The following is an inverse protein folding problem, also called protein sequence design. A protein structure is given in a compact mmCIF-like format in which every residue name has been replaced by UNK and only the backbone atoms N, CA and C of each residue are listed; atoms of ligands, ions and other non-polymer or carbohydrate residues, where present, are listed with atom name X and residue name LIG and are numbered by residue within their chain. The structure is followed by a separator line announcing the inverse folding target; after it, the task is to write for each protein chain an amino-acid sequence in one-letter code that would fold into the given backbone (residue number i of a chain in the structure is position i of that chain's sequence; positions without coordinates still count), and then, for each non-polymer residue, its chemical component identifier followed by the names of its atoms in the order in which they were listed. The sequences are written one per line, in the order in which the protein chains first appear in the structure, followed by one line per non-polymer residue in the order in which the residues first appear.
data_IF_428889974712
#
_entry.id   IF_428889974712
#
_cell.length_a   1.000
_cell.length_b   1.000
_cell.length_c   1.000
_cell.angle_alpha   90.00
_cell.angle_beta   90.00
_cell.angle_gamma   90.00
#
_symmetry.space_group_name_H-M   'P 1'
#
loop_
_entity.id
_entity.type
_entity.pdbx_description
1 polymer ?
#
# COMPACT_ATOMS: atom_id res chain seq x y z
N UNK A 1 -0.95 -4.28 -28.52
CA UNK A 1 0.28 -2.67 -28.75
C UNK A 1 1.06 -2.65 -27.66
N UNK A 2 2.26 -3.01 -28.47
CA UNK A 2 3.39 -3.01 -27.53
C UNK A 2 3.62 -1.75 -26.93
N UNK A 3 3.39 -1.18 -25.44
CA UNK A 3 3.92 -0.17 -24.73
C UNK A 3 5.33 0.23 -25.07
N UNK A 4 5.78 1.04 -25.58
CA UNK A 4 7.30 1.81 -25.25
C UNK A 4 7.22 2.41 -24.07
N UNK A 5 7.51 1.93 -23.07
CA UNK A 5 8.11 2.32 -21.82
C UNK A 5 9.45 3.44 -22.11
N UNK A 6 9.11 4.60 -22.21
CA UNK A 6 10.24 5.61 -22.19
C UNK A 6 10.50 5.23 -20.84
N UNK A 7 11.82 4.96 -20.62
CA UNK A 7 12.47 4.43 -19.20
C UNK A 7 12.69 6.25 -19.15
N UNK A 8 11.89 6.94 -18.08
CA UNK A 8 12.20 7.87 -17.25
C UNK A 8 13.42 7.23 -16.50
N UNK A 9 14.58 7.88 -16.88
CA UNK A 9 16.08 7.62 -16.26
C UNK A 9 15.91 7.88 -14.99
N UNK A 10 15.59 7.08 -13.82
CA UNK A 10 16.22 7.45 -12.74
C UNK A 10 17.06 7.84 -12.70
N UNK A 11 17.64 8.66 -12.42
CA UNK A 11 19.16 8.88 -12.04
C UNK A 11 19.36 8.42 -10.50
N UNK A 12 19.59 6.91 -10.64
CA UNK A 12 20.58 6.40 -9.52
C UNK A 12 21.51 7.10 -9.07
N UNK A 13 21.71 8.58 -8.84
CA UNK A 13 23.06 8.83 -7.97
C UNK A 13 24.15 7.44 -7.79
N UNK A 14 25.20 7.95 -8.52
CA UNK A 14 25.97 6.91 -7.44
C UNK A 14 26.97 7.96 -6.89
N UNK A 15 26.43 8.04 -5.48
CA UNK A 15 26.88 8.70 -4.63
C UNK A 15 27.82 7.41 -4.40
N UNK A 16 29.10 8.30 -3.68
CA UNK A 16 30.63 7.85 -3.28
C UNK A 16 29.84 6.59 -2.29
N UNK A 17 30.13 5.37 -2.95
CA UNK A 17 29.98 4.39 -2.06
C UNK A 17 30.90 3.90 -0.76
N UNK A 18 30.38 3.98 0.05
CA UNK A 18 31.35 3.35 1.34
C UNK A 18 31.07 1.68 0.63
N UNK A 19 32.61 1.55 1.06
CA UNK A 19 32.73 -0.48 0.79
C UNK A 19 31.91 -0.56 2.01
N UNK A 20 30.67 -1.85 1.18
CA UNK A 20 29.82 -2.40 2.48
C UNK A 20 30.85 -3.17 2.09
N UNK A 21 31.24 -4.33 3.38
CA UNK A 21 30.85 -5.77 3.42
C UNK A 21 30.06 -6.55 2.70
N UNK A 22 30.49 -7.27 1.73
CA UNK A 22 29.41 -8.32 1.22
C UNK A 22 28.62 -9.24 2.56
N UNK A 23 27.51 -9.67 2.53
CA UNK A 23 26.63 -10.23 3.12
C UNK A 23 26.69 -11.93 2.41
N UNK A 24 26.87 -13.02 3.28
CA UNK A 24 26.58 -14.33 2.85
C UNK A 24 25.72 -14.92 4.00
N UNK A 25 24.47 -15.41 3.44
CA UNK A 25 23.67 -15.94 3.73
C UNK A 25 23.61 -17.77 4.02
N UNK A 26 24.09 -18.52 4.46
CA UNK A 26 24.13 -19.91 4.10
C UNK A 26 22.92 -20.25 4.98
N UNK A 27 22.69 -22.21 4.25
CA UNK A 27 22.05 -22.96 4.72
C UNK A 27 20.77 -22.44 4.82
N UNK A 28 20.32 -21.27 4.08
CA UNK A 28 18.79 -20.90 4.16
C UNK A 28 17.53 -21.91 3.14
N UNK A 29 16.36 -21.65 3.44
CA UNK A 29 14.97 -21.92 2.31
C UNK A 29 14.65 -20.69 2.23
N UNK A 30 14.84 -20.90 0.76
CA UNK A 30 14.23 -19.71 0.18
C UNK A 30 12.79 -19.51 -0.59
N UNK A 31 11.60 -18.47 -0.04
CA UNK A 31 10.69 -18.58 -0.71
C UNK A 31 10.11 -17.39 -1.21
N UNK A 32 10.57 -17.22 -2.16
CA UNK A 32 9.71 -16.28 -3.39
C UNK A 32 8.53 -16.42 -3.90
N UNK A 33 7.16 -15.86 -3.94
CA UNK A 33 6.28 -16.09 -5.00
C UNK A 33 6.62 -16.32 -6.50
N UNK A 34 6.72 -16.34 -7.24
CA UNK A 34 7.67 -16.64 -8.62
C UNK A 34 8.20 -17.77 -8.38
N UNK A 35 9.14 -18.79 -7.69
CA UNK A 35 9.89 -19.54 -7.95
C UNK A 35 9.51 -20.93 -7.00
N UNK A 36 9.90 -22.00 -7.46
CA UNK A 36 9.62 -23.11 -5.82
C UNK A 36 11.01 -22.98 -5.05
N UNK A 37 10.01 -23.11 -3.59
CA UNK A 37 10.50 -23.11 -2.49
C UNK A 37 12.25 -23.80 -2.69
N UNK A 38 13.16 -23.19 -2.47
CA UNK A 38 14.61 -23.71 -2.76
C UNK A 38 15.43 -23.93 -1.13
N UNK A 39 15.48 -25.00 -0.94
CA UNK A 39 15.98 -25.21 0.43
C UNK A 39 17.78 -25.67 0.37
N UNK A 40 18.42 -25.22 1.37
CA UNK A 40 20.13 -24.89 1.76
C UNK A 40 20.67 -24.37 0.46
N UNK A 41 19.82 -23.08 0.52
CA UNK A 41 20.82 -22.13 -0.52
C UNK A 41 21.87 -21.32 0.76
N UNK A 42 22.30 -20.51 -0.31
CA UNK A 42 23.70 -19.58 -0.01
C UNK A 42 23.44 -18.70 -0.56
N UNK A 43 22.86 -17.41 -0.44
CA UNK A 43 22.74 -15.83 -1.45
C UNK A 43 24.06 -14.94 -0.59
N UNK A 44 24.51 -14.79 -1.80
CA UNK A 44 25.59 -13.54 -1.68
C UNK A 44 25.02 -12.23 -1.87
N UNK A 45 25.03 -11.40 -1.73
CA UNK A 45 24.80 -9.95 -1.68
C UNK A 45 25.93 -8.80 -1.29
N UNK A 46 26.14 -8.37 -2.63
CA UNK A 46 26.85 -7.01 -2.26
C UNK A 46 26.64 -5.81 -3.24
N UNK A 47 26.84 -4.50 -3.20
CA UNK A 47 26.59 -3.27 -3.74
C UNK A 47 24.92 -3.26 -3.42
N UNK A 48 24.18 -3.90 -3.04
CA UNK A 48 22.43 -3.35 -2.65
C UNK A 48 21.94 -4.84 -3.76
N UNK A 49 22.95 -5.44 -4.29
CA UNK A 49 22.13 -6.73 -5.16
C UNK A 49 22.55 -7.98 -4.50
N UNK A 50 21.81 -8.92 -5.21
CA UNK A 50 21.86 -10.59 -5.08
C UNK A 50 22.67 -10.71 -5.98
N UNK A 51 24.25 -11.14 -5.70
CA UNK A 51 25.07 -11.28 -6.98
C UNK A 51 24.63 -12.79 -7.46
N UNK A 52 24.89 -13.53 -6.35
CA UNK A 52 24.39 -15.40 -6.40
C UNK A 52 23.47 -15.66 -5.42
N UNK A 53 22.78 -16.79 -6.11
CA UNK A 53 22.34 -17.67 -5.07
C UNK A 53 22.22 -19.41 -5.41
N UNK A 54 22.35 -20.27 -4.59
CA UNK A 54 23.21 -21.56 -5.19
C UNK A 54 23.39 -22.37 -4.04
N UNK A 55 22.98 -23.61 -4.01
CA UNK A 55 23.34 -24.49 -3.01
C UNK A 55 25.05 -25.25 -2.92
N UNK A 56 25.67 -24.92 -4.30
CA UNK A 56 26.93 -24.89 -4.26
C UNK A 56 27.88 -24.26 -3.88
N UNK A 57 27.46 -22.33 -3.68
CA UNK A 57 28.11 -21.65 -3.44
C UNK A 57 28.60 -21.08 -2.80
N UNK A 58 28.75 -21.98 -1.88
CA UNK A 58 29.31 -22.05 0.00
C UNK A 58 30.51 -22.75 -0.01
N UNK A 59 31.15 -23.28 -1.50
CA UNK A 59 32.46 -23.80 -1.96
C UNK A 59 33.31 -23.08 -2.68
N UNK A 60 32.48 -22.17 -3.13
CA UNK A 60 33.09 -20.95 -4.17
C UNK A 60 33.76 -19.38 -3.33
N UNK A 61 33.18 -19.62 -2.08
CA UNK A 61 32.98 -18.34 -1.33
C UNK A 61 34.42 -18.23 -0.18
N UNK A 62 35.07 -17.73 -0.69
CA UNK A 62 36.33 -17.91 0.94
C UNK A 62 35.89 -17.78 1.92
N UNK A 63 36.01 -18.34 3.01
CA UNK A 63 35.87 -18.53 4.33
C UNK A 63 36.48 -17.25 5.05
N UNK A 64 37.71 -17.34 4.42
CA UNK A 64 38.51 -16.24 4.86
C UNK A 64 38.71 -14.92 5.04
N UNK A 65 37.47 -14.20 3.78
CA UNK A 65 37.73 -13.08 3.38
C UNK A 65 37.02 -12.35 5.17
N UNK A 66 37.50 -12.18 5.65
CA UNK A 66 37.29 -10.93 6.96
C UNK A 66 36.56 -9.86 6.10
N UNK A 67 36.32 -9.58 5.31
CA UNK A 67 35.65 -8.23 4.91
C UNK A 67 33.73 -8.80 4.55
N UNK A 68 33.11 -10.06 4.33
CA UNK A 68 32.35 -10.46 4.26
C UNK A 68 31.41 -10.65 6.18
N UNK A 69 30.38 -10.20 6.11
CA UNK A 69 29.49 -10.80 6.90
C UNK A 69 28.65 -11.78 6.37
N UNK A 70 29.43 -13.02 7.75
CA UNK A 70 28.29 -14.51 7.54
C UNK A 70 27.10 -14.44 8.27
N UNK A 71 26.39 -15.20 7.71
CA UNK A 71 24.74 -15.14 8.47
C UNK A 71 24.44 -16.83 8.03
N UNK A 72 23.80 -17.54 9.40
CA UNK A 72 23.77 -18.82 9.34
C UNK A 72 22.44 -18.90 9.19
N UNK A 73 21.93 -19.10 8.12
CA UNK A 73 20.57 -19.33 7.59
C UNK A 73 19.44 -20.97 8.09
N UNK A 74 20.39 -21.50 8.94
CA UNK A 74 19.92 -23.10 9.08
C UNK A 74 18.32 -23.09 10.22
N UNK A 75 17.71 -23.74 8.90
CA UNK A 75 15.62 -23.86 10.33
C UNK A 75 15.29 -22.73 9.97
N UNK A 76 16.03 -21.61 8.73
CA UNK A 76 15.10 -20.44 8.67
C UNK A 76 14.58 -20.07 7.25
N UNK A 77 13.94 -18.96 7.34
CA UNK A 77 13.25 -18.58 5.46
C UNK A 77 13.49 -17.37 5.32
N UNK A 78 13.90 -17.10 4.23
CA UNK A 78 14.48 -16.37 3.49
C UNK A 78 13.36 -15.86 2.39
N UNK A 79 12.48 -14.47 2.77
CA UNK A 79 12.05 -13.96 1.64
C UNK A 79 12.38 -12.37 1.26
N UNK A 80 11.22 -11.76 -0.34
CA UNK A 80 11.99 -10.61 -0.34
C UNK A 80 10.99 -9.72 0.97
N UNK A 81 11.56 -8.39 0.89
CA UNK A 81 10.92 -7.52 1.66
C UNK A 81 9.33 -7.02 1.46
N UNK A 82 8.76 -6.91 2.69
CA UNK A 82 8.02 -6.51 2.62
C UNK A 82 7.73 -5.30 2.51
N UNK A 83 6.23 -4.76 1.40
CA UNK A 83 5.62 -3.69 0.98
C UNK A 83 4.67 -3.50 1.38
N UNK A 84 4.58 -2.32 2.29
CA UNK A 84 3.06 -1.72 2.72
C UNK A 84 3.03 -0.60 1.74
N UNK A 85 1.65 -1.08 0.65
CA UNK A 85 1.56 -0.19 -0.47
C UNK A 85 0.26 0.52 -0.36
N UNK A 86 0.02 1.18 0.94
CA UNK A 86 -1.13 2.19 1.60
C UNK A 86 -0.75 2.89 2.67
N UNK A 87 0.35 3.69 2.42
CA UNK A 87 0.65 4.84 4.16
C UNK A 87 0.70 6.15 3.75
N UNK A 88 0.53 6.89 5.01
CA UNK A 88 0.19 7.82 4.66
C UNK A 88 1.22 8.64 5.84
N UNK A 89 2.49 9.14 5.74
CA UNK A 89 3.79 9.49 6.48
C UNK A 89 3.37 10.80 6.87
N UNK A 90 2.18 11.78 6.51
CA UNK A 90 2.27 13.08 7.19
C UNK A 90 1.08 13.41 7.71
N UNK A 91 -0.08 11.80 7.70
CA UNK A 91 -1.35 12.47 8.66
C UNK A 91 -1.35 12.43 10.13
N UNK A 92 -0.54 11.55 11.01
CA UNK A 92 -0.17 12.00 12.22
C UNK A 92 1.18 12.99 12.15
N UNK A 93 0.98 14.52 12.76
CA UNK A 93 2.35 14.81 13.22
C UNK A 93 3.39 14.69 13.98
N UNK A 94 3.05 13.95 14.82
CA UNK A 94 3.20 13.97 16.35
C UNK A 94 4.53 12.08 15.61
N UNK A 95 4.34 11.53 14.62
CA UNK A 95 4.85 10.55 14.40
C UNK A 95 6.11 10.89 13.41
N UNK A 96 7.09 11.24 13.71
CA UNK A 96 8.30 11.67 13.12
C UNK A 96 8.59 10.75 11.64
N UNK A 97 9.26 11.05 10.70
CA UNK A 97 9.81 9.93 9.59
C UNK A 97 10.74 9.06 9.81
N UNK A 98 11.21 9.03 11.16
CA UNK A 98 12.78 8.53 11.77
C UNK A 98 11.80 7.04 12.31
N UNK A 99 10.63 7.91 12.94
CA UNK A 99 10.02 6.69 14.08
C UNK A 99 9.22 5.82 12.94
N UNK A 100 8.52 6.23 11.68
CA UNK A 100 7.96 5.89 10.77
C UNK A 100 8.75 4.72 10.00
N UNK A 101 10.09 4.68 9.42
CA UNK A 101 11.20 4.33 9.14
C UNK A 101 11.21 3.34 10.07
N UNK A 102 12.01 3.21 10.96
CA UNK A 102 12.09 2.40 12.07
C UNK A 102 11.37 0.94 12.15
N UNK A 103 9.86 1.55 12.07
CA UNK A 103 8.76 0.46 12.74
C UNK A 103 8.62 -0.18 11.65
N UNK A 104 9.09 0.81 9.87
CA UNK A 104 8.66 -0.12 9.24
C UNK A 104 9.55 -1.09 9.14
N UNK A 105 11.08 -0.85 9.06
CA UNK A 105 11.78 -1.49 8.93
C UNK A 105 12.07 -2.76 9.94
N UNK A 106 11.61 -2.19 11.51
CA UNK A 106 11.49 -3.26 12.46
C UNK A 106 10.50 -4.61 11.92
N UNK A 107 9.62 -4.43 11.51
CA UNK A 107 8.59 -5.27 11.02
C UNK A 107 8.58 -5.79 9.57
N UNK A 108 10.32 -5.53 9.07
CA UNK A 108 10.18 -6.53 7.82
C UNK A 108 9.82 -5.43 6.49
N UNK A 109 9.18 -4.35 6.42
CA UNK A 109 8.52 -3.48 5.76
C UNK A 109 9.77 -2.99 5.02
N UNK A 110 10.57 -3.25 4.07
CA UNK A 110 11.91 -2.49 3.45
C UNK A 110 11.22 -1.73 2.07
N UNK A 111 9.95 -1.72 1.77
CA UNK A 111 9.44 -0.75 0.66
C UNK A 111 7.86 -0.10 1.01
N UNK A 112 7.86 0.94 0.83
CA UNK A 112 6.54 2.09 0.91
C UNK A 112 6.13 2.59 0.20
N UNK A 113 4.78 2.97 -0.02
CA UNK A 113 3.79 3.37 -0.69
C UNK A 113 3.05 4.66 0.17
N UNK A 114 3.24 6.38 -0.14
CA UNK A 114 2.85 6.90 0.59
C UNK A 114 1.63 7.10 -0.43
N UNK A 115 0.39 7.23 -0.29
CA UNK A 115 -0.78 7.67 -0.95
C UNK A 115 -1.42 9.16 -0.89
N UNK A 116 -0.69 9.77 0.05
CA UNK A 116 -1.20 11.38 0.07
C UNK A 116 -0.54 11.76 1.23
N UNK A 117 0.49 12.73 0.29
CA UNK A 117 1.25 14.29 1.50
C UNK A 117 1.14 15.31 0.37
N UNK A 118 0.94 16.17 1.28
CA UNK A 118 1.48 17.49 0.67
C UNK A 118 2.87 17.77 0.46
N UNK A 119 3.83 18.03 -0.51
CA UNK A 119 5.38 17.58 -0.69
C UNK A 119 5.76 18.19 0.20
N UNK A 120 5.40 19.39 0.16
CA UNK A 120 6.48 20.13 1.44
C UNK A 120 6.79 19.82 3.04
N UNK A 121 5.50 19.09 3.54
CA UNK A 121 5.52 18.28 4.44
C UNK A 121 6.24 16.71 4.06
N UNK A 122 6.36 15.89 3.13
CA UNK A 122 6.84 14.91 2.57
C UNK A 122 8.21 15.32 2.40
N UNK A 123 8.71 16.53 2.17
CA UNK A 123 9.96 16.84 2.05
C UNK A 123 10.87 16.26 3.22
N UNK A 124 10.83 16.67 4.31
CA UNK A 124 11.63 16.09 5.25
C UNK A 124 12.31 14.72 5.48
N UNK A 125 11.21 14.01 5.03
CA UNK A 125 11.51 11.96 4.56
C UNK A 125 12.40 12.27 3.67
N UNK A 126 12.22 13.06 2.40
CA UNK A 126 12.63 12.43 1.26
C UNK A 126 14.12 12.86 1.51
N UNK A 127 14.16 13.94 2.46
CA UNK A 127 15.54 14.60 2.19
C UNK A 127 16.39 13.59 3.24
N UNK A 128 15.55 13.03 4.42
CA UNK A 128 16.38 11.88 5.09
C UNK A 128 16.63 10.88 4.50
N UNK A 129 16.04 10.10 3.76
CA UNK A 129 16.08 8.87 3.10
C UNK A 129 17.18 9.27 2.40
N UNK A 130 17.42 10.24 1.14
CA UNK A 130 18.72 10.94 1.07
C UNK A 130 20.15 10.47 1.65
N UNK A 131 20.02 11.16 3.21
CA UNK A 131 21.09 10.98 4.13
C UNK A 131 21.38 10.00 4.53
N UNK A 132 20.33 9.23 4.57
CA UNK A 132 20.41 8.10 5.38
C UNK A 132 19.89 6.83 4.46
N UNK A 133 20.48 6.40 3.46
CA UNK A 133 20.58 4.80 2.28
C UNK A 133 20.13 3.81 3.01
N UNK A 134 21.19 3.87 4.17
CA UNK A 134 21.24 2.42 4.52
C UNK A 134 20.16 1.75 5.53
N UNK A 135 19.18 2.76 6.10
CA UNK A 135 18.05 2.56 7.55
C UNK A 135 16.74 3.43 7.63
N UNK A 136 16.53 3.41 5.73
CA UNK A 136 15.52 3.52 5.17
C UNK A 136 14.85 2.60 4.36
N UNK A 137 13.46 2.37 4.49
CA UNK A 137 12.61 1.94 3.54
C UNK A 137 13.06 2.47 1.91
N UNK A 138 12.39 1.75 0.84
CA UNK A 138 12.20 2.48 -0.45
C UNK A 138 10.62 3.16 -0.29
N UNK A 139 10.97 4.70 -0.59
CA UNK A 139 9.33 5.15 -0.58
C UNK A 139 9.05 5.70 -2.04
N UNK A 140 7.86 5.16 -2.45
CA UNK A 140 7.34 5.59 -3.78
C UNK A 140 5.79 6.25 -2.91
N UNK A 141 5.48 7.57 -4.15
CA UNK A 141 4.84 8.25 -3.17
C UNK A 141 3.99 9.32 -4.40
N UNK A 142 2.69 9.82 -4.56
CA UNK A 142 1.82 10.41 -5.02
C UNK A 142 1.61 11.87 -5.29
N UNK A 143 2.95 12.14 -4.06
CA UNK A 143 2.31 13.52 -3.44
C UNK A 143 0.66 14.19 -3.04
N UNK A 144 0.22 14.94 -3.17
CA UNK A 144 -0.84 15.06 -2.59
C UNK A 144 -2.01 14.45 -3.37
N UNK A 145 -3.14 14.20 -2.56
CA UNK A 145 -4.50 13.68 -3.33
C UNK A 145 -4.83 14.77 -4.15
N UNK A 146 -5.02 14.11 -5.49
CA UNK A 146 -5.82 15.32 -6.09
C UNK A 146 -7.43 14.79 -6.50
N UNK A 147 -8.20 16.15 -6.11
CA UNK A 147 -9.29 16.13 -5.40
C UNK A 147 -10.22 17.23 -6.20
N UNK A 148 -11.41 17.16 -5.88
CA UNK A 148 -12.17 18.46 -6.49
C UNK A 148 -12.06 19.68 -6.05
N UNK A 149 -12.94 20.94 -6.43
CA UNK A 149 -12.85 22.25 -5.54
C UNK A 149 -12.97 22.04 -4.02
N UNK A 150 -14.13 21.08 -3.78
CA UNK A 150 -14.85 21.09 -2.22
C UNK A 150 -14.06 19.51 -1.84
N UNK A 151 -12.39 20.03 -1.72
CA UNK A 151 -11.75 18.51 -1.30
C UNK A 151 -11.84 18.19 -0.03
N UNK A 152 -12.04 16.94 -0.19
CA UNK A 152 -12.23 16.61 1.97
C UNK A 152 -10.58 16.48 2.69
N UNK A 153 -9.51 16.44 2.47
CA UNK A 153 -8.64 16.50 2.99
C UNK A 153 -8.25 18.19 2.78
N UNK A 154 -8.54 18.80 3.75
CA UNK A 154 -7.95 20.98 3.44
C UNK A 154 -7.36 20.95 4.36
N UNK A 155 -7.14 20.36 6.03
CA UNK A 155 -6.56 20.86 6.72
C UNK A 155 -7.78 22.09 7.82
N UNK A 156 -9.12 21.75 7.46
CA UNK A 156 -9.57 22.64 8.06
C UNK A 156 -10.80 22.34 9.49
N UNK A 157 -10.84 20.71 9.25
CA UNK A 157 -11.49 19.81 10.19
C UNK A 157 -10.66 18.80 10.71
N UNK A 158 -11.40 18.68 11.95
CA UNK A 158 -10.41 17.30 12.90
C UNK A 158 -10.55 16.36 12.54
N UNK A 159 -9.68 15.40 12.41
CA UNK A 159 -9.04 14.55 11.53
C UNK A 159 -9.20 14.54 10.26
N UNK A 160 -9.34 15.53 9.43
CA UNK A 160 -8.71 15.95 8.27
C UNK A 160 -7.83 16.91 7.70
N UNK A 161 -6.76 16.37 8.10
CA UNK A 161 -5.19 17.24 8.19
C UNK A 161 -5.27 17.68 6.12
N UNK A 162 -4.62 18.46 5.82
CA UNK A 162 -4.30 19.25 4.65
C UNK A 162 -2.64 18.11 4.24
N UNK A 163 -4.01 16.96 3.21
CA UNK A 163 -3.33 16.08 2.24
C UNK A 163 -3.57 16.40 0.61
N UNK A 164 -4.23 17.17 0.71
CA UNK A 164 -4.55 17.23 -0.87
C UNK A 164 -4.98 19.13 -1.57
N UNK A 165 -4.97 19.23 -3.03
CA UNK A 165 -4.89 19.52 -3.82
C UNK A 165 -5.98 19.51 -4.50
N UNK A 166 -7.00 20.50 -4.80
CA UNK A 166 -8.39 20.75 -5.65
C UNK A 166 -7.83 21.43 -7.36
N UNK A 167 -8.90 20.78 -7.93
CA UNK A 167 -8.78 20.62 -9.63
C UNK A 167 -10.02 20.56 -10.04
N UNK A 168 -10.24 21.98 -10.73
CA UNK A 168 -11.73 22.46 -11.45
C UNK A 168 -11.32 22.19 -13.31
N UNK A 169 -12.68 22.20 -13.46
CA UNK A 169 -13.02 22.02 -15.14
C UNK A 169 -11.59 23.35 -15.80
N UNK A 170 -11.36 24.78 -14.89
CA UNK A 170 -10.76 25.90 -15.26
C UNK A 170 -9.17 25.24 -14.96
N UNK A 171 -8.54 24.41 -14.13
CA UNK A 171 -7.41 24.02 -13.80
C UNK A 171 -6.64 23.35 -14.82
N UNK A 172 -5.22 24.01 -15.19
CA UNK A 172 -4.22 23.78 -15.59
C UNK A 172 -3.75 21.79 -15.10
N UNK A 173 -4.48 20.85 -15.77
CA UNK A 173 -4.32 19.47 -15.25
C UNK A 173 -3.03 19.32 -15.61
N UNK A 174 -2.71 19.66 -16.81
CA UNK A 174 -1.36 19.00 -17.59
C UNK A 174 0.02 19.39 -16.50
N UNK A 175 -0.54 20.89 -16.27
CA UNK A 175 0.56 21.54 -15.75
C UNK A 175 0.54 21.49 -14.26
N UNK A 176 -0.38 20.33 -13.45
CA UNK A 176 -0.40 20.35 -12.20
C UNK A 176 0.23 18.90 -12.42
N UNK A 177 0.16 17.55 -13.18
CA UNK A 177 0.68 16.60 -13.52
C UNK A 177 2.11 16.66 -13.87
N UNK A 178 2.34 17.92 -14.99
CA UNK A 178 4.27 18.08 -15.11
C UNK A 178 5.00 18.10 -13.88
N UNK A 179 3.75 19.31 -13.15
CA UNK A 179 4.74 19.54 -11.64
C UNK A 179 5.35 18.74 -10.89
N UNK A 180 3.74 17.73 -10.65
CA UNK A 180 4.52 16.63 -9.20
C UNK A 180 5.48 15.57 -9.75
N UNK A 181 5.87 15.37 -11.65
CA UNK A 181 6.44 14.76 -12.40
C UNK A 181 7.92 15.18 -11.82
N UNK A 182 8.08 16.53 -11.79
CA UNK A 182 9.25 16.97 -11.82
C UNK A 182 9.70 16.98 -10.42
N UNK A 183 8.80 16.83 -9.21
CA UNK A 183 8.96 16.36 -7.63
C UNK A 183 9.27 15.28 -7.67
N UNK A 184 9.33 14.55 -8.80
CA UNK A 184 9.42 12.66 -8.47
C UNK A 184 8.39 12.09 -8.21
N UNK A 185 6.89 12.40 -7.95
CA UNK A 185 5.99 11.42 -7.80
C UNK A 185 6.14 10.07 -8.71
N UNK A 186 5.61 9.06 -8.14
CA UNK A 186 5.92 7.79 -8.96
C UNK A 186 4.55 7.43 -9.41
N UNK A 187 3.40 8.31 -9.33
CA UNK A 187 1.71 7.32 -9.63
C UNK A 187 1.18 8.64 -8.96
N UNK A 188 0.03 8.59 -9.88
CA UNK A 188 -1.16 9.75 -9.29
C UNK A 188 -1.92 9.05 -8.32
N UNK A 189 -2.91 9.85 -7.07
CA UNK A 189 -3.44 9.77 -6.43
C UNK A 189 -4.96 10.53 -6.76
N UNK A 190 -5.95 9.78 -7.50
CA UNK A 190 -7.33 10.50 -7.43
C UNK A 190 -8.25 10.33 -5.97
N UNK A 191 -8.94 11.55 -5.89
CA UNK A 191 -9.65 11.39 -4.34
C UNK A 191 -11.45 11.68 -5.14
N UNK A 192 -11.99 11.64 -4.06
CA UNK A 192 -13.73 11.45 -4.35
C UNK A 192 -14.18 12.43 -4.81
N UNK A 193 -13.82 13.97 -4.65
CA UNK A 193 -14.61 15.09 -4.87
C UNK A 193 -14.13 15.44 -6.53
N UNK A 194 -13.60 14.99 -7.10
CA UNK A 194 -13.65 15.71 -8.37
C UNK A 194 -14.49 14.92 -9.70
N UNK A 195 -15.07 15.98 -10.52
CA UNK A 195 -15.91 16.06 -10.87
C UNK A 195 -15.72 14.63 -11.90
N UNK A 196 -16.45 14.23 -13.14
CA UNK A 196 -16.16 12.99 -14.02
C UNK A 196 -15.64 13.78 -15.57
N UNK A 197 -15.64 15.32 -15.66
CA UNK A 197 -14.96 15.76 -16.56
C UNK A 197 -13.30 15.74 -16.28
N UNK A 198 -13.45 16.11 -15.33
CA UNK A 198 -11.90 16.33 -14.73
C UNK A 198 -11.00 15.14 -14.41
N UNK A 199 -11.75 14.05 -14.12
CA UNK A 199 -11.44 13.42 -13.63
C UNK A 199 -10.90 12.40 -15.15
N UNK A 200 -11.72 12.34 -16.36
CA UNK A 200 -11.47 11.64 -17.21
C UNK A 200 -10.31 12.28 -18.01
N UNK A 201 -10.03 13.63 -17.65
CA UNK A 201 -8.65 14.27 -18.20
C UNK A 201 -7.61 13.92 -17.24
N UNK A 202 -7.91 13.72 -16.11
CA UNK A 202 -6.66 13.85 -15.47
C UNK A 202 -6.33 12.08 -15.96
N UNK A 203 -6.94 11.28 -15.97
CA UNK A 203 -6.54 9.65 -16.17
C UNK A 203 -5.75 9.50 -18.21
N UNK A 204 -6.36 10.16 -18.56
CA UNK A 204 -5.96 10.53 -20.18
C UNK A 204 -4.74 11.40 -19.81
N UNK A 205 -3.83 12.42 -19.12
CA UNK A 205 -3.13 13.53 -18.99
C UNK A 205 -1.75 11.74 -18.21
N UNK A 206 -2.40 11.38 -17.25
CA UNK A 206 -1.96 10.53 -16.40
C UNK A 206 -0.86 9.58 -17.45
N UNK A 207 -2.01 8.94 -18.12
CA UNK A 207 -1.11 7.98 -19.14
C UNK A 207 -0.27 8.54 -20.54
N UNK A 208 -0.79 9.71 -20.75
CA UNK A 208 0.10 10.22 -21.85
C UNK A 208 1.66 10.53 -21.45
N UNK A 209 1.73 10.63 -19.71
CA UNK A 209 3.23 10.81 -19.03
C UNK A 209 3.50 9.39 -18.49
N UNK A 210 2.95 8.06 -18.89
CA UNK A 210 3.28 6.86 -18.46
C UNK A 210 3.19 6.64 -16.93
N UNK A 211 2.78 7.13 -16.11
CA UNK A 211 1.84 7.62 -15.36
C UNK A 211 0.24 6.40 -14.77
N UNK A 212 0.54 5.67 -13.29
CA UNK A 212 -0.85 5.21 -12.79
C UNK A 212 -1.63 6.14 -12.02
N UNK A 213 -3.11 6.17 -12.41
CA UNK A 213 -3.77 6.91 -11.42
C UNK A 213 -4.10 5.75 -10.64
N UNK A 214 -4.07 5.83 -9.14
CA UNK A 214 -4.76 5.00 -8.12
C UNK A 214 -5.46 5.62 -7.42
N UNK A 215 -6.36 4.90 -6.52
CA UNK A 215 -7.16 5.97 -5.39
C UNK A 215 -8.31 5.52 -5.45
N UNK A 216 -9.00 6.82 -4.73
CA UNK A 216 -11.09 5.99 -4.53
C UNK A 216 -10.71 6.69 -6.22
N UNK A 217 -11.97 6.36 -6.66
CA UNK A 217 -12.40 6.78 -7.72
C UNK A 217 -13.61 7.77 -7.54
N UNK A 218 -14.05 8.61 -8.09
CA UNK A 218 -14.78 9.80 -7.83
C UNK A 218 -16.11 9.63 -7.51
N UNK A 219 -16.62 10.36 -6.54
CA UNK A 219 -18.60 9.96 -6.48
C UNK A 219 -19.18 10.56 -7.79
N UNK A 220 -18.41 10.98 -8.47
CA UNK A 220 -19.25 11.56 -9.80
C UNK A 220 -19.57 10.78 -11.10
N UNK A 221 -18.83 9.72 -11.08
CA UNK A 221 -18.61 8.51 -12.19
C UNK A 221 -18.66 7.35 -12.17
N UNK A 222 -19.41 6.98 -13.21
CA UNK A 222 -19.65 5.18 -12.79
C UNK A 222 -18.66 4.49 -13.07
N UNK A 223 -18.30 3.71 -12.39
CA UNK A 223 -16.93 2.78 -11.93
C UNK A 223 -16.46 2.04 -13.41
N UNK A 224 -17.33 1.13 -14.33
CA UNK A 224 -17.32 0.93 -15.34
C UNK A 224 -16.29 1.68 -16.51
N UNK A 225 -17.22 2.96 -16.26
CA UNK A 225 -16.64 3.81 -17.33
C UNK A 225 -15.19 4.32 -16.87
N UNK A 226 -14.83 4.61 -15.35
CA UNK A 226 -13.72 4.81 -14.96
C UNK A 226 -12.50 3.54 -15.59
N UNK A 227 -12.72 2.22 -15.16
CA UNK A 227 -12.00 0.70 -15.76
C UNK A 227 -11.53 1.27 -17.12
N UNK A 228 -12.60 1.90 -17.85
CA UNK A 228 -12.59 2.13 -19.56
C UNK A 228 -11.45 2.73 -19.58
N UNK A 229 -11.78 3.85 -19.35
CA UNK A 229 -10.54 5.65 -19.28
C UNK A 229 -8.81 4.74 -18.63
N UNK A 230 -9.08 4.07 -18.17
CA UNK A 230 -7.76 3.60 -17.69
C UNK A 230 -6.98 4.23 -16.30
N UNK A 231 -8.32 3.34 -15.48
CA UNK A 231 -8.31 3.58 -13.76
C UNK A 231 -6.72 2.26 -13.57
N UNK A 232 -6.21 2.78 -13.27
CA UNK A 232 -4.63 1.97 -12.64
C UNK A 232 -5.01 1.29 -11.24
N UNK A 233 -5.42 1.35 -10.37
CA UNK A 233 -5.37 0.81 -9.06
C UNK A 233 -6.62 1.71 -8.35
N UNK A 234 -7.46 0.72 -7.10
CA UNK A 234 -8.59 1.24 -6.53
C UNK A 234 -7.89 0.82 -4.86
N UNK A 235 -8.47 1.51 -3.81
CA UNK A 235 -8.13 1.36 -2.74
C UNK A 235 -9.76 1.14 -1.99
N UNK A 236 -9.47 0.60 -0.88
CA UNK A 236 -10.40 0.26 -0.03
C UNK A 236 -12.19 -0.13 -0.55
N UNK A 237 -11.52 -1.06 -1.51
CA UNK A 237 -12.79 -1.31 -2.22
C UNK A 237 -13.78 -0.35 -2.63
N UNK A 238 -13.45 1.04 -2.59
CA UNK A 238 -14.91 2.21 -2.25
C UNK A 238 -15.15 1.96 -3.51
N UNK A 239 -16.60 2.71 -3.78
CA UNK A 239 -17.66 2.26 -5.16
C UNK A 239 -17.56 1.05 -5.46
N UNK A 240 -17.37 -0.26 -4.95
CA UNK A 240 -17.66 -1.47 -5.28
C UNK A 240 -19.28 -1.57 -4.48
N UNK A 241 -19.38 -1.04 -3.72
CA UNK A 241 -20.57 -0.74 -2.77
C UNK A 241 -21.88 -0.61 -3.70
N UNK A 242 -21.69 0.83 -4.30
CA UNK A 242 -22.77 1.28 -4.76
C UNK A 242 -22.35 0.41 -7.19
N UNK A 243 -21.10 0.22 -6.98
CA UNK A 243 -21.23 -0.97 -8.20
C UNK A 243 -22.06 -1.89 -8.44
N UNK A 244 -21.87 -2.75 -7.63
CA UNK A 244 -22.55 -3.79 -7.27
C UNK A 244 -24.13 -3.62 -7.13
N UNK A 245 -24.94 -2.59 -6.49
CA UNK A 245 -25.95 -2.73 -6.41
C UNK A 245 -27.00 -2.65 -7.72
N UNK A 246 -27.79 -3.59 -7.06
CA UNK A 246 -29.22 -3.55 -7.99
C UNK A 246 -29.66 -2.37 -9.12
N UNK A 247 -29.81 -1.16 -8.45
CA UNK A 247 -30.18 0.27 -8.69
C UNK A 247 -29.21 1.22 -8.74
N UNK A 248 -28.19 0.85 -8.97
CA UNK A 248 -26.59 1.49 -9.09
C UNK A 248 -27.08 2.82 -9.67
N UNK A 249 -27.48 2.49 -10.59
CA UNK A 249 -27.34 3.66 -12.24
C UNK A 249 -28.24 5.01 -11.55
N UNK A 250 -29.69 4.55 -10.62
CA UNK A 250 -30.11 5.74 -9.94
C UNK A 250 -29.38 5.93 -8.59
N UNK A 251 -28.97 5.18 -7.97
CA UNK A 251 -27.93 5.74 -6.35
C UNK A 251 -26.52 6.99 -7.11
N UNK A 252 -26.21 6.82 -8.70
CA UNK A 252 -25.41 7.15 -9.02
C UNK A 252 -25.84 8.42 -9.15
N UNK A 253 -27.42 8.50 -9.98
CA UNK A 253 -27.63 10.15 -10.23
C UNK A 253 -28.13 11.22 -8.77
N UNK A 254 -28.39 9.93 -8.13
CA UNK A 254 -28.81 10.69 -6.30
C UNK A 254 -27.48 11.28 -6.07
N UNK A 255 -26.36 10.46 -5.86
CA UNK A 255 -25.03 11.01 -5.40
C UNK A 255 -24.29 11.70 -6.44
N UNK A 256 -24.57 12.05 -7.66
CA UNK A 256 -24.48 13.24 -8.40
C UNK A 256 -25.31 14.70 -8.05
N UNK A 257 -26.59 14.55 -7.49
CA UNK A 257 -27.23 15.45 -7.40
C UNK A 257 -26.66 15.81 -5.95
N UNK A 258 -26.40 15.33 -4.99
CA UNK A 258 -25.85 15.51 -4.09
C UNK A 258 -24.51 16.33 -3.93
N UNK A 259 -23.98 15.66 -4.78
CA UNK A 259 -22.37 16.15 -5.29
C UNK A 259 -22.59 17.92 -6.20
N UNK A 260 -23.96 18.59 -6.22
CA UNK A 260 -24.01 19.86 -6.91
C UNK A 260 -23.87 20.80 -5.29
N UNK A 261 -24.20 20.02 -4.21
CA UNK A 261 -23.06 21.18 -3.38
C UNK A 261 -24.18 22.44 -2.80
N UNK A 262 -25.64 22.42 -3.03
CA UNK A 262 -26.18 23.45 -3.08
C UNK A 262 -26.18 24.13 -1.39
N UNK A 263 -26.08 23.49 -0.71
CA UNK A 263 -26.22 24.09 0.83
C UNK A 263 -24.51 24.50 1.24
N UNK A 264 -23.36 24.09 0.26
CA UNK A 264 -22.21 24.55 0.46
C UNK A 264 -21.38 23.94 1.69
N UNK A 265 -21.57 22.75 2.14
CA UNK A 265 -21.27 22.04 3.11
C UNK A 265 -19.82 21.35 3.04
N UNK A 266 -18.82 20.85 3.96
CA UNK A 266 -17.55 21.09 3.74
C UNK A 266 -17.55 19.51 3.10
N UNK A 267 -16.47 19.33 2.16
CA UNK A 267 -16.26 18.15 1.05
C UNK A 267 -15.71 17.06 1.76
N UNK A 268 -15.78 16.83 3.67
CA UNK A 268 -15.41 16.14 4.60
C UNK A 268 -17.03 15.45 4.61
N UNK A 269 -17.74 16.32 4.90
CA UNK A 269 -18.73 16.11 5.72
C UNK A 269 -20.19 15.61 4.36
N UNK A 270 -19.81 15.98 3.33
CA UNK A 270 -20.64 15.95 1.86
C UNK A 270 -20.98 14.72 1.21
N UNK A 271 -19.18 13.87 1.62
CA UNK A 271 -18.23 12.69 1.63
C UNK A 271 -19.06 12.08 2.44
N UNK A 272 -18.95 12.09 4.06
CA UNK A 272 -19.29 11.67 5.04
C UNK A 272 -21.12 11.29 4.70
N UNK A 273 -21.65 12.13 4.52
CA UNK A 273 -23.36 11.95 3.87
C UNK A 273 -23.87 10.98 2.96
N UNK A 274 -22.93 11.00 1.72
CA UNK A 274 -22.96 10.23 0.77
C UNK A 274 -23.00 8.48 1.01
N UNK A 275 -21.76 8.94 1.45
CA UNK A 275 -21.44 7.07 2.41
C UNK A 275 -22.67 6.39 3.16
N UNK A 276 -22.90 7.68 3.91
CA UNK A 276 -23.49 6.92 5.16
C UNK A 276 -24.95 6.59 4.61
N UNK A 277 -25.39 7.67 3.31
CA UNK A 277 -26.92 7.62 3.37
C UNK A 277 -27.43 5.75 1.84
N UNK A 278 -25.96 5.57 1.21
CA UNK A 278 -26.31 5.04 -0.12
C UNK A 278 -25.41 3.41 0.48
N UNK A 279 -24.47 3.51 1.36
CA UNK A 279 -23.14 2.06 1.21
C UNK A 279 -24.19 1.02 2.07
N UNK A 280 -24.97 0.86 3.09
CA UNK A 280 -25.43 -0.20 3.45
C UNK A 280 -26.90 -0.83 3.04
N UNK A 281 -27.51 0.09 2.11
CA UNK A 281 -28.65 -0.08 1.15
C UNK A 281 -27.87 -0.96 0.01
N UNK A 282 -26.44 -0.32 -0.68
CA UNK A 282 -26.06 -0.61 -1.33
C UNK A 282 -25.75 -2.11 -1.29
N UNK A 283 -25.12 -2.35 -0.53
CA UNK A 283 -24.39 -3.54 0.10
C UNK A 283 -26.15 -4.96 0.39
N UNK A 284 -26.65 -4.53 1.03
CA UNK A 284 -28.12 -5.28 1.09
C UNK A 284 -28.78 -5.39 0.32
N UNK A 285 -28.75 -4.95 -1.00
CA UNK A 285 -29.19 -5.13 -2.38
C UNK A 285 -28.43 -5.12 -3.61
N UNK A 286 -27.15 -5.95 -3.04
CA UNK A 286 -26.00 -6.19 -3.92
C UNK A 286 -26.83 -7.39 -5.26
N UNK A 287 -26.49 -6.76 -6.97
CA UNK A 287 -26.31 -7.90 -7.73
C UNK A 287 -25.35 -8.74 -8.14
N UNK A 288 -25.18 -10.31 -7.47
CA UNK A 288 -24.26 -10.98 -7.77
C UNK A 288 -23.76 -11.14 -8.61
N UNK A 289 -24.42 -10.80 -10.26
CA UNK A 289 -24.14 -10.75 -11.81
C UNK A 289 -24.02 -9.81 -11.94
N UNK A 290 -24.09 -8.73 -11.25
CA UNK A 290 -23.97 -7.35 -11.98
C UNK A 290 -22.18 -7.21 -11.26
N UNK A 291 -21.83 -7.62 -9.80
CA UNK A 291 -20.80 -7.39 -9.41
C UNK A 291 -19.97 -8.26 -9.97
N UNK A 292 -19.94 -9.79 -10.53
CA UNK A 292 -18.87 -10.42 -10.81
C UNK A 292 -18.98 -9.88 -12.37
N UNK A 293 -19.87 -9.19 -13.21
CA UNK A 293 -19.47 -8.64 -14.15
C UNK A 293 -18.34 -7.71 -14.44
N UNK A 294 -18.20 -6.36 -13.44
CA UNK A 294 -17.63 -5.66 -12.85
C UNK A 294 -15.97 -6.05 -12.51
N UNK A 295 -16.34 -7.13 -11.40
CA UNK A 295 -14.74 -7.93 -10.78
C UNK A 295 -14.02 -8.25 -12.18
N UNK A 296 -14.87 -9.02 -13.58
CA UNK A 296 -14.17 -9.51 -14.29
C UNK A 296 -13.29 -8.65 -15.50
N UNK A 297 -14.04 -7.62 -15.51
CA UNK A 297 -13.92 -6.35 -15.87
C UNK A 297 -12.82 -5.34 -15.37
N UNK A 298 -12.68 -5.37 -13.74
CA UNK A 298 -11.53 -5.06 -13.70
C UNK A 298 -10.04 -5.95 -13.51
N UNK A 299 -9.99 -7.56 -13.79
CA UNK A 299 -9.19 -8.36 -13.99
C UNK A 299 -8.78 -7.89 -15.31
N UNK A 300 -9.88 -8.02 -16.37
CA UNK A 300 -9.24 -7.50 -18.16
C UNK A 300 -8.77 -6.62 -18.03
N UNK A 301 -8.82 -5.60 -17.37
CA UNK A 301 -8.52 -4.33 -17.57
C UNK A 301 -7.05 -4.34 -16.89
N UNK A 302 -6.74 -4.95 -16.50
CA UNK A 302 -5.34 -4.95 -14.80
C UNK A 302 -5.31 -3.88 -13.94
N UNK A 303 -6.52 -3.31 -13.03
CA UNK A 303 -6.58 -2.86 -12.72
C UNK A 303 -6.41 -3.22 -11.10
N UNK A 304 -5.70 -2.30 -10.60
CA UNK A 304 -4.89 -3.27 -9.20
C UNK A 304 -5.49 -2.95 -8.04
N UNK A 305 -5.99 -3.90 -6.70
CA UNK A 305 -6.63 -3.72 -5.39
C UNK A 305 -6.26 -3.98 -4.95
N UNK A 306 -5.59 -2.60 -3.73
CA UNK A 306 -5.30 -2.27 -1.94
C UNK A 306 -7.08 -2.33 -1.03
N UNK A 307 -7.13 -3.48 -0.96
CA UNK A 307 -7.90 -3.40 -0.53
C UNK A 307 -8.58 -2.74 1.47
N UNK A 308 -7.27 -2.63 1.71
CA UNK A 308 -7.16 -2.22 3.14
C UNK A 308 -7.86 -2.72 4.54
N UNK A 309 -7.79 -4.12 4.69
CA UNK A 309 -9.06 -4.59 5.12
C UNK A 309 -8.66 -4.47 6.41
N UNK A 310 -7.76 -3.97 7.11
CA UNK A 310 -7.29 -3.60 8.28
C UNK A 310 -8.30 -2.44 8.64
N UNK A 311 -8.34 -1.36 8.08
CA UNK A 311 -9.04 -0.11 8.11
C UNK A 311 -10.97 -0.42 8.29
N UNK A 312 -11.00 -1.23 6.84
CA UNK A 312 -12.28 -1.98 6.23
C UNK A 312 -13.00 -2.66 7.58
N UNK A 313 -11.74 -3.16 8.01
CA UNK A 313 -12.96 -4.07 9.35
C UNK A 313 -12.28 -3.40 10.78
N UNK A 314 -12.19 -2.35 10.71
CA UNK A 314 -11.58 -1.30 12.29
C UNK A 314 -12.87 -1.31 13.36
N UNK A 315 -14.02 -0.90 12.73
CA UNK A 315 -15.02 -0.66 13.62
C UNK A 315 -15.61 -1.72 13.90
N UNK A 316 -15.29 -3.30 13.27
CA UNK A 316 -15.43 -4.33 13.83
C UNK A 316 -14.94 -5.23 14.52
N UNK A 317 -13.67 -5.71 13.94
CA UNK A 317 -12.60 -6.23 14.74
C UNK A 317 -11.90 -5.29 16.31
N UNK A 318 -11.47 -4.02 15.81
CA UNK A 318 -11.79 -2.88 16.83
C UNK A 318 -10.17 -3.82 17.19
N UNK A 319 -9.02 -4.01 16.80
CA UNK A 319 -7.17 -3.94 16.92
C UNK A 319 -7.06 -3.53 17.73
N UNK A 320 -7.17 -2.07 18.04
CA UNK A 320 -6.95 -1.28 19.11
C UNK A 320 -7.50 -1.26 20.35
N UNK A 321 -8.26 -2.13 20.47
CA UNK A 321 -8.60 -2.79 22.09
C UNK A 321 -8.05 -3.81 22.40
N UNK A 322 -7.23 -4.58 21.59
CA UNK A 322 -6.30 -5.81 21.81
C UNK A 322 -4.94 -5.17 22.53
N UNK A 323 -4.89 -5.28 24.04
CA UNK A 323 -3.88 -4.89 25.14
C UNK A 323 -2.37 -5.71 23.94
N UNK A 324 -2.52 -6.22 23.16
CA UNK A 324 -0.89 -6.78 22.65
C UNK A 324 -1.03 -5.63 21.41
N UNK A 325 -2.07 -5.66 21.04
CA UNK A 325 -1.99 -4.29 19.98
C UNK A 325 -1.32 -2.88 20.09
N UNK A 326 -1.88 -2.29 21.54
CA UNK A 326 -1.84 -1.29 22.42
C UNK A 326 -0.08 -1.35 22.68
N UNK A 327 0.41 -2.96 23.20
CA UNK A 327 1.54 -2.64 23.35
C UNK A 327 2.66 -1.96 22.65
N UNK A 328 2.38 -2.04 20.90
CA UNK A 328 2.90 -0.95 19.90
C UNK A 328 2.83 0.08 19.69
N UNK A 329 2.11 0.99 20.26
CA UNK A 329 2.27 2.50 20.63
C UNK A 329 3.15 2.86 21.78
N UNK A 330 3.89 1.82 22.45
CA UNK A 330 5.66 2.00 23.31
C UNK A 330 6.60 2.50 22.27
N UNK A 331 6.47 2.04 20.90
CA UNK A 331 7.32 2.06 20.22
C UNK A 331 7.17 3.88 19.21
N UNK A 332 5.77 4.50 19.58
CA UNK A 332 5.35 5.56 19.30
C UNK A 332 6.60 6.99 20.34
N UNK A 333 6.25 8.02 19.33
CA UNK A 333 7.03 9.21 20.51
C UNK A 333 5.73 9.59 21.14
N UNK A 334 5.88 10.11 22.75
CA UNK A 334 5.31 9.90 23.86
C UNK A 334 3.92 10.97 23.41
N UNK A 335 3.98 11.92 22.67
CA UNK A 335 2.75 12.49 22.24
C UNK A 335 1.76 11.84 21.67
N UNK A 336 2.20 11.37 20.79
CA UNK A 336 1.36 9.98 20.13
C UNK A 336 1.06 9.00 20.57
N UNK A 337 1.88 8.58 21.72
CA UNK A 337 1.33 6.82 22.32
C UNK A 337 0.38 7.92 22.98
N UNK A 338 0.78 8.59 24.02
CA UNK A 338 -0.60 9.07 24.51
C UNK A 338 -1.87 9.36 24.36
N UNK A 339 -1.93 10.18 22.94
CA UNK A 339 -3.09 10.30 22.20
C UNK A 339 -3.88 8.74 21.66
N UNK A 340 -2.86 7.85 21.06
CA UNK A 340 -3.85 7.01 20.90
C UNK A 340 -4.04 5.88 21.96
N UNK A 341 -3.54 5.86 23.13
CA UNK A 341 -3.86 4.95 24.08
C UNK A 341 -5.21 5.66 24.33
N UNK A 342 -5.27 6.55 24.85
CA UNK A 342 -6.38 7.32 25.27
C UNK A 342 -7.40 7.45 24.19
N UNK A 343 -7.38 7.45 23.01
CA UNK A 343 -8.08 7.58 21.73
C UNK A 343 -9.01 6.26 21.52
N UNK A 344 -7.93 4.92 21.70
CA UNK A 344 -7.99 3.32 21.25
C UNK A 344 -8.80 2.87 23.00
N UNK A 345 -8.80 3.83 23.83
CA UNK A 345 -9.60 3.32 25.31
C UNK A 345 -10.54 3.86 25.04
N UNK A 346 -10.99 5.62 25.07
CA UNK A 346 -12.40 5.52 24.57
C UNK A 346 -13.45 5.26 23.71
N UNK A 347 -13.07 4.56 22.19
CA UNK A 347 -13.28 3.99 21.95
C UNK A 347 -13.85 2.81 21.60
N UNK A 348 -12.55 1.39 22.47
CA UNK A 348 -13.46 0.68 22.77
C UNK A 348 -14.27 0.36 24.10
N UNK A 349 -14.93 1.52 24.14
CA UNK A 349 -16.12 1.90 24.73
C UNK A 349 -17.41 1.89 24.46
N UNK A 350 -17.52 1.82 23.24
CA UNK A 350 -18.43 1.83 22.38
C UNK A 350 -19.25 0.26 21.73
N UNK A 351 -19.81 0.00 21.62
CA UNK A 351 -20.43 -1.45 21.02
C UNK A 351 -19.82 -1.29 19.58
N UNK A 352 -19.86 -2.54 19.00
CA UNK A 352 -20.04 -3.13 17.54
C UNK A 352 -20.94 -3.05 17.24
N UNK A 353 -21.10 -2.12 16.37
CA UNK A 353 -22.48 -2.10 15.32
C UNK A 353 -22.60 -3.42 14.31
N UNK A 354 -23.78 -3.77 14.19
CA UNK A 354 -24.51 -4.76 13.47
C UNK A 354 -23.91 -3.81 11.76
N UNK A 355 -23.89 -2.68 11.76
CA UNK A 355 -23.68 -2.36 9.90
C UNK A 355 -21.85 -2.47 10.20
N UNK A 356 -21.07 -2.40 10.73
CA UNK A 356 -19.95 -2.72 10.74
C UNK A 356 -19.25 -3.98 10.56
N UNK A 357 -20.20 -4.96 11.39
CA UNK A 357 -20.06 -6.53 11.12
C UNK A 357 -20.11 -6.82 9.70
N UNK A 358 -21.35 -6.05 8.86
CA UNK A 358 -21.79 -6.54 7.90
C UNK A 358 -20.87 -6.08 6.57
N UNK A 359 -19.99 -4.70 6.93
CA UNK A 359 -19.22 -3.71 5.87
C UNK A 359 -17.98 -4.52 6.31
N UNK A 360 -17.82 -5.72 7.29
CA UNK A 360 -16.57 -6.21 7.16
C UNK A 360 -16.29 -7.64 6.60
N UNK A 361 -17.64 -8.73 6.63
CA UNK A 361 -18.40 -10.03 5.90
C UNK A 361 -17.90 -9.73 4.60
N UNK A 362 -19.05 -8.26 4.03
CA UNK A 362 -18.81 -7.58 2.81
C UNK A 362 -17.00 -7.67 2.15
N UNK A 363 -16.49 -7.12 2.68
CA UNK A 363 -15.06 -6.47 2.38
C UNK A 363 -14.58 -7.55 2.07
N UNK A 364 -14.05 -8.89 3.52
CA UNK A 364 -13.91 -10.07 2.73
C UNK A 364 -14.43 -10.26 1.66
N UNK A 365 -15.72 -10.84 1.52
CA UNK A 365 -16.34 -11.58 0.49
C UNK A 365 -15.94 -11.45 -0.16
N UNK A 366 -15.81 -9.99 -0.84
CA UNK A 366 -15.34 -8.92 -2.25
C UNK A 366 -14.10 -9.20 -2.60
N UNK A 367 -13.39 -9.09 -1.54
CA UNK A 367 -11.86 -9.10 -1.63
C UNK A 367 -11.70 -10.81 -2.32
N UNK A 368 -12.28 -11.25 -1.92
CA UNK A 368 -11.87 -13.63 -2.01
C UNK A 368 -12.58 -13.21 -3.64
N UNK A 369 -13.72 -12.83 -3.87
CA UNK A 369 -14.45 -12.95 -5.86
C UNK A 369 -13.18 -12.49 -6.39
N UNK A 370 -13.01 -11.05 -5.98
CA UNK A 370 -11.81 -10.04 -6.35
C UNK A 370 -10.44 -11.40 -7.28
N UNK A 371 -10.18 -11.71 -5.75
CA UNK A 371 -8.90 -12.78 -6.20
C UNK A 371 -8.74 -14.00 -7.01
N UNK A 372 -10.52 -14.55 -6.78
CA UNK A 372 -10.43 -15.28 -7.71
C UNK A 372 -10.86 -15.48 -9.29
N UNK A 373 -11.16 -14.33 -9.44
CA UNK A 373 -11.53 -13.68 -10.71
C UNK A 373 -10.10 -12.97 -11.63
N UNK A 374 -9.05 -13.06 -10.45
CA UNK A 374 -7.81 -12.99 -11.24
C UNK A 374 -7.34 -11.39 -11.05
N UNK A 375 -7.96 -10.38 -10.38
CA UNK A 375 -7.72 -9.16 -10.08
C UNK A 375 -6.49 -9.39 -9.12
N UNK A 376 -5.60 -8.13 -9.34
CA UNK A 376 -3.91 -8.29 -8.76
C UNK A 376 -4.55 -7.68 -7.18
N UNK A 377 -4.32 -8.34 -6.00
CA UNK A 377 -4.47 -7.64 -4.94
C UNK A 377 -2.81 -7.35 -4.40
N UNK A 378 -2.73 -6.17 -3.60
CA UNK A 378 -1.74 -5.58 -3.15
C UNK A 378 -1.85 -5.15 -2.14
N UNK A 379 -1.03 -5.65 -0.68
CA UNK A 379 -1.08 -5.35 0.80
C UNK A 379 -0.62 -4.19 1.04
N UNK A 380 -1.81 -3.15 1.71
CA UNK A 380 -1.25 -1.92 2.15
C UNK A 380 -2.12 -2.04 2.95
N UNK A 381 -1.77 -0.65 4.59
CA UNK A 381 -2.30 -0.69 5.52
C UNK A 381 -3.41 0.45 5.76
N UNK A 382 -3.24 1.46 5.28
CA UNK A 382 -3.62 3.18 5.76
C UNK A 382 -3.48 3.74 6.74
N UNK A 383 -1.99 2.61 7.09
CA UNK A 383 -0.86 3.35 8.70
C UNK A 383 -1.15 5.22 8.03
N UNK A 384 -1.16 5.53 9.34
CA UNK A 384 -1.38 5.53 10.79
C UNK A 384 -2.86 5.88 11.20
N UNK A 385 -3.56 5.70 10.21
CA UNK A 385 -5.26 6.15 10.05
C UNK A 385 -5.75 4.82 11.27
N UNK A 386 -6.87 5.54 11.98
CA UNK A 386 -6.96 4.32 13.29
C UNK A 386 -6.15 3.74 14.27
N UNK A 387 -5.31 4.42 14.44
CA UNK A 387 -4.35 4.15 15.64
C UNK A 387 -3.97 2.60 14.78
N UNK A 388 -3.39 2.36 13.65
CA UNK A 388 -2.56 1.27 12.68
C UNK A 388 -1.11 1.56 12.86
N UNK A 389 -0.63 0.75 13.98
CA UNK A 389 0.51 1.35 13.59
C UNK A 389 1.72 0.71 12.77
N UNK A 390 2.64 1.42 12.26
CA UNK A 390 3.51 1.18 10.89
C UNK A 390 4.00 0.05 11.02
N UNK A 391 4.22 -0.60 10.07
CA UNK A 391 4.76 -2.00 9.84
C UNK A 391 3.98 -3.12 10.47
N UNK A 392 3.93 -2.84 11.81
CA UNK A 392 3.31 -3.86 12.64
C UNK A 392 1.65 -4.13 11.64
N UNK A 393 0.94 -3.48 11.48
CA UNK A 393 -0.66 -3.79 11.03
C UNK A 393 -0.60 -4.22 9.92
N UNK A 394 0.73 -4.09 8.97
CA UNK A 394 1.07 -5.04 7.38
C UNK A 394 0.41 -6.50 8.06
N UNK A 395 1.12 -6.51 8.83
CA UNK A 395 0.65 -8.47 9.43
C UNK A 395 -0.47 -8.99 9.59
N UNK A 396 -1.21 -7.57 10.18
CA UNK A 396 -2.72 -8.16 9.93
C UNK A 396 -3.39 -7.87 8.98
N UNK A 397 -3.01 -6.82 7.98
CA UNK A 397 -3.87 -6.84 6.43
C UNK A 397 -3.44 -8.71 5.88
N UNK A 398 -2.04 -9.10 6.06
CA UNK A 398 -1.82 -10.03 5.69
C UNK A 398 -2.68 -11.31 6.06
N UNK A 399 -2.79 -11.29 7.34
CA UNK A 399 -3.64 -12.37 7.93
C UNK A 399 -5.30 -12.02 7.41
N UNK A 400 -6.24 -10.94 7.61
CA UNK A 400 -6.84 -10.86 6.92
C UNK A 400 -7.33 -11.31 5.27
N UNK A 401 -6.08 -10.95 4.72
CA UNK A 401 -6.34 -11.42 3.23
C UNK A 401 -5.79 -13.20 3.19
N UNK A 402 -5.31 -13.66 3.91
CA UNK A 402 -5.68 -15.05 4.32
C UNK A 402 -7.37 -15.76 4.80
N UNK A 403 -7.75 -14.94 5.73
CA UNK A 403 -8.96 -14.45 6.10
C UNK A 403 -9.82 -14.59 4.92
N UNK A 404 -10.01 -13.67 3.96
CA UNK A 404 -10.21 -13.23 2.97
C UNK A 404 -10.51 -14.40 1.31
N UNK A 405 -9.48 -15.57 1.90
CA UNK A 405 -9.45 -16.87 1.28
C UNK A 405 -8.67 -16.91 0.18
N UNK A 406 -7.25 -15.82 0.29
CA UNK A 406 -5.82 -16.29 -0.51
C UNK A 406 -4.99 -17.16 0.17
N UNK A 407 -4.39 -17.77 -0.70
CA UNK A 407 -3.32 -19.01 0.20
C UNK A 407 -2.05 -18.18 0.85
N UNK A 408 -1.55 -18.54 1.77
CA UNK A 408 -0.18 -17.71 2.14
C UNK A 408 0.55 -17.59 1.10
N UNK A 409 0.70 -17.86 0.33
CA UNK A 409 1.84 -18.12 -0.86
C UNK A 409 0.85 -16.72 -1.99
N UNK A 410 -0.46 -16.78 -2.08
CA UNK A 410 -0.55 -15.43 -2.23
C UNK A 410 -0.97 -14.40 -1.83
N UNK A 411 -0.68 -14.29 -0.47
CA UNK A 411 -0.46 -13.14 0.11
C UNK A 411 0.84 -12.52 0.00
N UNK A 412 1.74 -13.43 0.34
CA UNK A 412 2.87 -13.23 0.45
C UNK A 412 3.39 -12.37 -1.58
N UNK A 413 2.64 -12.91 -2.43
CA UNK A 413 2.83 -11.97 -3.44
C UNK A 413 2.37 -10.94 -3.65
N UNK A 414 1.11 -10.56 -2.39
CA UNK A 414 0.32 -9.12 -2.56
C UNK A 414 1.43 -8.12 -1.93
N UNK A 415 2.24 -8.69 -1.00
CA UNK A 415 3.19 -7.99 0.05
C UNK A 415 4.63 -7.93 -0.76
N UNK A 416 4.88 -8.46 -1.83
CA UNK A 416 6.56 -8.69 -2.44
C UNK A 416 6.18 -8.29 -4.06
N UNK A 417 5.88 -9.53 -4.73
CA UNK A 417 5.99 -9.15 -6.21
C UNK A 417 4.87 -8.38 -6.88
N UNK A 418 3.60 -8.43 -6.44
CA UNK A 418 2.76 -7.61 -6.90
C UNK A 418 2.71 -6.22 -6.85
N UNK A 419 3.32 -5.35 -5.97
CA UNK A 419 3.35 -3.69 -5.66
C UNK A 419 4.61 -3.62 -6.79
N UNK A 420 5.56 -4.61 -6.85
CA UNK A 420 6.69 -4.48 -7.56
C UNK A 420 5.98 -4.23 -9.45
N UNK A 421 5.21 -4.79 -9.68
CA UNK A 421 4.07 -5.26 -10.76
C UNK A 421 3.81 -3.81 -11.43
N UNK A 422 2.77 -3.36 -10.04
CA UNK A 422 2.32 -2.25 -10.52
C UNK A 422 3.05 -0.89 -10.87
N UNK A 423 4.50 -1.07 -10.48
CA UNK A 423 5.44 0.25 -10.88
C UNK A 423 6.43 -0.48 -12.58
N UNK A 424 6.29 -1.95 -12.37
CA UNK A 424 7.30 -2.12 -13.94
C UNK A 424 8.53 -2.55 -13.34
N UNK A 425 8.31 -2.67 -12.03
CA UNK A 425 9.76 -3.09 -11.27
C UNK A 425 9.79 -4.63 -10.78
N UNK A 426 9.37 -5.82 -11.39
CA UNK A 426 9.02 -6.90 -11.34
C UNK A 426 10.29 -7.49 -11.85
N UNK A 427 11.13 -6.78 -12.30
CA UNK A 427 12.80 -7.26 -12.75
C UNK A 427 13.67 -7.27 -11.94
N UNK A 428 13.23 -6.12 -10.77
CA UNK A 428 14.42 -5.63 -9.91
C UNK A 428 14.25 -5.87 -8.88
N UNK A 429 12.77 -6.20 -8.20
CA UNK A 429 12.37 -6.72 -6.85
C UNK A 429 11.50 -7.71 -6.47
N UNK A 430 10.92 -8.05 -5.56
CA UNK A 430 9.99 -8.95 -5.17
C UNK A 430 10.21 -10.36 -5.25
N UNK A 431 11.41 -10.61 -5.84
CA UNK A 431 11.53 -12.31 -6.15
C UNK A 431 13.31 -11.99 -5.84
N UNK A 432 14.00 -13.28 -5.54
CA UNK A 432 14.90 -13.90 -4.73
C UNK A 432 15.81 -14.53 -6.21
N UNK A 433 16.48 -13.59 -6.80
CA UNK A 433 17.24 -13.81 -7.82
C UNK A 433 18.59 -12.84 -8.27
N UNK A 434 19.36 -13.56 -9.41
CA UNK A 434 20.79 -12.82 -9.00
C UNK A 434 20.29 -11.55 -9.65
N UNK A 435 20.89 -10.36 -9.50
CA UNK A 435 20.48 -9.19 -10.11
C UNK A 435 19.64 -8.21 -9.69
N UNK A 436 18.72 -9.10 -8.71
CA UNK A 436 17.93 -8.30 -7.55
C UNK A 436 18.16 -7.46 -6.77
N UNK A 437 17.83 -6.62 -6.35
CA UNK A 437 17.85 -5.78 -5.60
C UNK A 437 17.35 -6.27 -3.94
N UNK A 438 18.64 -6.07 -2.84
CA UNK A 438 18.71 -6.51 -1.37
C UNK A 438 17.94 -6.27 -0.63
N UNK A 439 16.52 -5.98 -1.00
CA UNK A 439 15.51 -5.73 0.37
C UNK A 439 14.65 -7.79 0.80
N UNK A 440 15.25 -7.83 1.71
CA UNK A 440 14.82 -9.41 1.97
C UNK A 440 14.69 -9.52 3.45
N UNK A 441 14.17 -10.73 3.67
CA UNK A 441 13.43 -10.94 5.33
C UNK A 441 13.87 -11.95 5.86
N UNK A 442 14.76 -12.40 6.90
CA UNK A 442 14.69 -13.69 6.80
C UNK A 442 14.18 -14.00 8.60
N UNK A 443 12.81 -14.96 8.24
CA UNK A 443 11.82 -15.27 9.61
C UNK A 443 12.65 -16.70 10.20
N UNK A 444 12.13 -16.75 11.48
CA UNK A 444 12.62 -17.93 12.39
C UNK A 444 11.53 -18.97 12.32
N UNK A 445 10.00 -19.11 11.47
CA UNK A 445 9.07 -19.88 11.01
C UNK A 445 8.27 -19.78 9.28
N UNK A 446 7.94 -20.93 8.92
CA UNK A 446 7.82 -21.03 7.65
C UNK A 446 6.40 -20.50 7.49
N UNK A 447 6.40 -18.82 6.33
CA UNK A 447 5.52 -18.20 6.25
C UNK A 447 4.16 -18.99 5.64
N UNK A 448 4.93 -19.83 4.89
CA UNK A 448 3.46 -20.67 4.22
C UNK A 448 2.53 -21.75 4.77
N UNK A 449 3.26 -22.12 6.33
CA UNK A 449 2.03 -22.47 6.76
C UNK A 449 1.58 -21.86 8.00
N UNK A 450 1.57 -20.69 8.36
CA UNK A 450 0.87 -19.70 8.87
C UNK A 450 1.65 -18.45 8.34
N UNK A 451 0.66 -17.55 7.71
CA UNK A 451 1.09 -15.93 7.33
C UNK A 451 1.28 -15.25 8.72
N UNK A 452 0.80 -15.53 9.58
CA UNK A 452 1.67 -14.77 10.92
C UNK A 452 2.91 -15.20 11.61
N UNK A 453 3.77 -15.92 10.83
CA UNK A 453 5.06 -16.30 10.73
C UNK A 453 5.83 -15.68 10.47
N UNK A 454 5.12 -14.19 9.45
CA UNK A 454 5.68 -13.00 9.12
C UNK A 454 6.19 -12.45 9.79
N UNK A 455 5.53 -12.07 11.22
CA UNK A 455 6.02 -11.57 12.62
C UNK A 455 7.25 -11.96 13.19
N UNK A 456 7.28 -13.14 12.64
CA UNK A 456 8.31 -13.81 13.66
C UNK A 456 10.24 -13.40 12.68
N UNK A 457 10.71 -12.21 12.67
CA UNK A 457 10.99 -12.07 12.16
C UNK A 457 12.95 -12.16 13.07
N UNK A 458 13.98 -12.19 12.29
CA UNK A 458 15.08 -12.89 12.16
C UNK A 458 16.04 -12.16 12.48
N UNK A 459 16.05 -11.09 11.07
CA UNK A 459 16.99 -10.66 10.69
C UNK A 459 16.04 -9.56 9.12
N UNK A 460 16.42 -8.32 9.36
CA UNK A 460 15.94 -7.39 7.70
C UNK A 460 17.27 -7.40 7.06
N UNK A 461 17.17 -7.26 5.34
CA UNK A 461 17.98 -6.19 4.91
C UNK A 461 16.95 -5.51 4.28
N UNK A 462 17.50 -4.41 4.14
CA UNK A 462 16.67 -3.04 3.15
C UNK A 462 18.23 -2.71 2.75
N UNK A 463 17.98 -2.86 1.10
CA UNK A 463 19.23 -1.80 0.18
C UNK A 463 20.28 -2.79 0.41
N UNK A 464 20.67 -3.75 0.74
CA UNK A 464 21.95 -4.45 1.03
C UNK A 464 22.23 -4.36 2.27
N UNK A 465 21.83 -3.47 3.08
CA UNK A 465 21.99 -2.67 4.92
C UNK A 465 21.20 -4.15 5.58
N UNK A 466 21.88 -4.92 6.71
CA UNK A 466 21.39 -5.29 8.46
C UNK A 466 20.94 -4.24 8.45
N UNK A 467 19.55 -4.25 9.20
CA UNK A 467 18.87 -3.24 10.14
C UNK A 467 18.80 -4.10 11.50
#
# INVERSE_FOLDING_TARGET
MKYRIRLLGILIGFQCIALHSGIVIENITVIDAKNEIRNEQTVFIENGLIQSIGSALSSSIEESDSSLEHIDGTGKYLIPGLWDAHVHLTFVPEIDHKTHFDLYLKNGVTSIRDTGAILRELKPSLDYIKENPGTTPRLFYAGPLIDGADRVYKGMEPGFPNLSIGIDENSNIRGVVDGLIAEGVTFLKSYEMLTRETYLVLLQVAKENGLRVTGHVPLSIDLEEAIEAGLGGMQHVRNMDLACAKDADNLLIERQSDLENEEKIAGSALRTHIHSSQRYYAIDNTDDVRCLRIIKKLSAYGVFQTPTLTINTFDSRRFYADPEWRETYKDLPEAAEKDWMDGSIRLSANDVTENAMKFDEWSLSLVRTMHEEGVKIIAGTDTPIGYLTPGYSLHKELELLAEAGLSNLEVLKSATITPAEFFGLEDKMGTIEAGMLADLVILNQNPLESISNTQDIHLVIAKGYIQ
#
